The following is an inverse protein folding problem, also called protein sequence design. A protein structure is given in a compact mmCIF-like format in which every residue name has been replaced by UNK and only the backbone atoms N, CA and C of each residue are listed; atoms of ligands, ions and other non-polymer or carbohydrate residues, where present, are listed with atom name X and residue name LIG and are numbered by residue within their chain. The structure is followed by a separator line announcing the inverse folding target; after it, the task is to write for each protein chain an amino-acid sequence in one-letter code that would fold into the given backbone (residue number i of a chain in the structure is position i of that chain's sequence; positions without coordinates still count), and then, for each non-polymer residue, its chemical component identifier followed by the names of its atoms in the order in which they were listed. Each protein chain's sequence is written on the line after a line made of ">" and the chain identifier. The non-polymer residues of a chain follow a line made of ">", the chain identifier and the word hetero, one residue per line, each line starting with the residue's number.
data_IF_068858805805
#
_entry.id   IF_068858805805
#
_cell.length_a   1.000
_cell.length_b   1.000
_cell.length_c   1.000
_cell.angle_alpha   90.00
_cell.angle_beta   90.00
_cell.angle_gamma   90.00
#
_symmetry.space_group_name_H-M   'P 1'
#
loop_
_entity.id
_entity.type
_entity.pdbx_description
1 polymer ?
#
# COMPACT_ATOMS: atom_id res chain seq x y z
N UNK A 1 -20.93 15.28 -21.31
CA UNK A 1 -20.62 16.55 -20.78
C UNK A 1 -21.12 16.40 -19.43
N UNK A 2 -22.35 16.46 -19.16
CA UNK A 2 -23.37 16.58 -17.86
C UNK A 2 -23.38 15.23 -16.61
N UNK A 3 -22.75 14.17 -17.53
CA UNK A 3 -22.77 12.83 -17.15
C UNK A 3 -21.47 12.60 -16.57
N UNK A 4 -20.38 13.35 -17.16
CA UNK A 4 -19.15 13.74 -16.45
C UNK A 4 -18.88 14.42 -15.38
N UNK A 5 -19.08 15.81 -15.59
CA UNK A 5 -19.21 16.38 -14.38
C UNK A 5 -20.03 16.22 -12.89
N UNK A 6 -21.23 14.98 -13.42
CA UNK A 6 -21.98 14.70 -12.09
C UNK A 6 -20.85 13.43 -11.57
N UNK A 7 -20.67 12.32 -12.50
CA UNK A 7 -19.79 11.73 -11.83
C UNK A 7 -18.21 12.13 -10.90
N UNK A 8 -17.40 13.34 -11.41
CA UNK A 8 -16.69 14.14 -11.36
C UNK A 8 -16.55 14.48 -10.05
N UNK A 9 -18.28 15.35 -9.50
CA UNK A 9 -19.01 15.75 -8.59
C UNK A 9 -18.86 14.77 -7.31
N UNK A 10 -19.54 13.26 -7.66
CA UNK A 10 -19.87 12.52 -6.80
C UNK A 10 -18.34 12.19 -6.00
N UNK A 11 -17.60 11.49 -7.16
CA UNK A 11 -16.27 10.82 -6.60
C UNK A 11 -15.56 11.95 -5.44
N UNK A 12 -15.23 13.29 -5.97
CA UNK A 12 -15.07 14.37 -4.85
C UNK A 12 -15.60 14.38 -4.24
N UNK A 13 -17.19 14.15 -3.49
CA UNK A 13 -18.22 13.94 -2.88
C UNK A 13 -17.24 12.88 -1.47
N UNK A 14 -17.22 11.14 -1.91
CA UNK A 14 -17.12 10.57 -2.10
C UNK A 14 -15.27 10.46 -1.05
N UNK A 15 -14.47 11.12 -1.91
CA UNK A 15 -13.23 10.67 -1.39
C UNK A 15 -13.06 11.61 -0.05
N UNK A 16 -13.83 13.12 -0.01
CA UNK A 16 -14.24 14.27 0.85
C UNK A 16 -14.80 13.48 2.23
N UNK A 17 -16.09 12.61 2.13
CA UNK A 17 -16.61 11.54 3.17
C UNK A 17 -15.67 11.22 3.66
N UNK A 18 -14.71 10.00 2.80
CA UNK A 18 -13.62 9.42 3.39
C UNK A 18 -12.48 9.82 4.42
N UNK A 19 -12.46 11.15 3.67
CA UNK A 19 -11.49 11.96 4.27
C UNK A 19 -11.55 12.15 6.10
N UNK A 20 -13.00 12.84 6.25
CA UNK A 20 -13.96 13.31 7.21
C UNK A 20 -13.57 11.85 7.88
N UNK A 21 -14.07 10.69 7.67
CA UNK A 21 -14.04 9.50 8.33
C UNK A 21 -12.64 9.32 9.32
N UNK A 22 -11.96 9.11 8.64
CA UNK A 22 -10.83 8.74 8.66
C UNK A 22 -9.89 9.76 9.65
N UNK A 23 -9.95 11.49 9.19
CA UNK A 23 -9.16 11.88 9.87
C UNK A 23 -10.04 12.34 11.47
N UNK A 24 -11.02 12.51 11.36
CA UNK A 24 -12.40 13.25 12.19
C UNK A 24 -11.95 12.40 13.38
N UNK A 25 -11.64 11.08 13.44
CA UNK A 25 -11.35 9.96 14.52
C UNK A 25 -10.16 9.97 14.57
N UNK A 26 -8.88 10.37 14.32
CA UNK A 26 -7.68 10.46 14.52
C UNK A 26 -6.86 11.69 14.82
N UNK A 27 -7.54 12.60 14.19
CA UNK A 27 -6.58 13.84 14.32
C UNK A 27 -7.71 14.82 14.67
N UNK A 28 -7.21 16.05 15.21
CA UNK A 28 -8.25 17.01 16.19
C UNK A 28 -8.50 17.76 14.94
N UNK A 29 -9.72 18.63 14.69
CA UNK A 29 -9.58 19.28 13.08
C UNK A 29 -8.73 20.01 12.92
N UNK A 30 -8.40 21.23 13.72
CA UNK A 30 -7.35 22.19 13.34
C UNK A 30 -6.21 22.15 12.51
N UNK A 31 -5.66 20.44 12.60
CA UNK A 31 -4.56 19.91 11.36
C UNK A 31 -4.92 19.52 10.57
N UNK A 32 -6.10 19.43 9.95
CA UNK A 32 -6.17 18.71 8.69
C UNK A 32 -7.68 19.55 7.98
N UNK A 33 -8.65 19.95 8.73
CA UNK A 33 -9.17 21.07 7.83
C UNK A 33 -8.52 21.40 7.11
N UNK A 34 -8.05 22.65 7.12
CA UNK A 34 -7.08 23.85 6.56
C UNK A 34 -5.73 22.83 5.49
N UNK A 35 -5.79 22.23 5.51
CA UNK A 35 -4.97 21.18 4.68
C UNK A 35 -5.87 21.44 3.11
N UNK A 36 -5.46 21.85 2.09
CA UNK A 36 -5.46 21.30 0.56
C UNK A 36 -6.04 19.54 0.52
N UNK A 37 -7.47 19.65 -0.24
CA UNK A 37 -7.91 18.43 -0.36
C UNK A 37 -6.98 17.22 -0.50
N UNK A 38 -5.89 17.47 -1.13
CA UNK A 38 -4.81 16.57 -1.91
C UNK A 38 -4.36 16.05 -0.77
N UNK A 39 -3.64 17.01 -0.19
CA UNK A 39 -3.14 16.75 1.08
C UNK A 39 -4.06 15.64 2.54
N UNK A 40 -5.10 16.22 2.60
CA UNK A 40 -5.96 15.78 3.64
C UNK A 40 -5.99 14.05 3.01
N UNK A 41 -6.29 14.21 1.50
CA UNK A 41 -6.56 12.24 0.85
C UNK A 41 -5.35 11.95 1.41
N UNK A 42 -4.17 12.78 1.05
CA UNK A 42 -2.42 12.05 1.32
C UNK A 42 -2.43 11.63 2.90
N UNK A 43 -2.92 12.10 4.01
CA UNK A 43 -2.97 12.11 5.08
C UNK A 43 -4.46 10.95 5.57
N UNK A 44 -5.40 11.03 5.39
CA UNK A 44 -6.42 9.76 5.26
C UNK A 44 -5.25 8.73 4.75
N UNK A 45 -4.66 8.38 3.82
CA UNK A 45 -3.98 7.53 2.79
C UNK A 45 -3.19 6.84 4.00
N UNK A 46 -2.26 7.79 4.69
CA UNK A 46 -1.08 7.94 5.63
C UNK A 46 -1.44 6.89 6.43
N UNK A 47 -2.66 7.61 7.27
CA UNK A 47 -2.97 6.87 8.55
C UNK A 47 -3.16 5.88 8.25
N UNK A 48 -4.76 5.72 7.72
CA UNK A 48 -5.36 4.08 7.08
C UNK A 48 -4.48 3.15 6.62
N UNK A 49 -3.40 3.38 5.75
CA UNK A 49 -2.44 2.55 5.74
C UNK A 49 -0.99 2.23 6.98
N UNK A 50 -0.89 2.93 7.71
CA UNK A 50 -0.19 2.48 8.94
C UNK A 50 -1.14 1.92 10.03
N UNK A 51 -2.04 2.05 10.19
CA UNK A 51 -3.62 1.46 11.03
C UNK A 51 -3.18 -0.45 10.25
N UNK A 52 -3.96 -0.26 9.28
CA UNK A 52 -3.71 -1.48 8.32
C UNK A 52 -2.56 -2.09 8.76
N UNK A 53 -1.06 -1.74 8.35
CA UNK A 53 -0.07 -2.02 8.24
C UNK A 53 0.12 -2.83 9.76
N UNK A 54 -0.10 -1.63 10.90
CA UNK A 54 0.48 -2.71 12.33
C UNK A 54 -0.92 -3.36 12.46
N UNK A 55 -1.88 -3.08 12.76
CA UNK A 55 -3.25 -4.15 12.91
C UNK A 55 -2.59 -5.55 12.54
N UNK A 56 -2.60 -5.50 10.92
CA UNK A 56 -2.66 -6.67 10.39
C UNK A 56 -0.81 -7.55 10.64
N UNK A 57 0.07 -6.78 10.69
CA UNK A 57 1.05 -7.23 11.00
C UNK A 57 1.10 -7.68 12.59
N UNK A 58 0.82 -7.31 13.74
CA UNK A 58 0.11 -7.48 14.87
C UNK A 58 -0.62 -9.26 15.31
N UNK A 59 -1.40 -8.71 14.22
CA UNK A 59 -2.60 -10.23 14.35
C UNK A 59 -1.66 -11.25 13.70
N UNK A 60 -0.95 -10.92 12.38
CA UNK A 60 -0.10 -11.93 11.99
C UNK A 60 1.16 -12.32 12.72
N UNK A 61 1.61 -11.53 13.76
CA UNK A 61 2.90 -12.07 14.18
C UNK A 61 2.48 -12.87 16.00
N UNK A 62 0.99 -12.00 16.95
CA UNK A 62 0.20 -12.97 17.36
C UNK A 62 -0.13 -14.32 16.93
N UNK A 63 -0.36 -14.56 15.36
CA UNK A 63 -0.74 -16.06 15.10
C UNK A 63 0.07 -17.06 15.04
N UNK A 64 1.32 -16.54 14.34
CA UNK A 64 2.47 -17.01 14.51
C UNK A 64 2.80 -17.70 15.30
N UNK A 65 3.70 -16.42 16.32
CA UNK A 65 4.97 -16.60 17.18
C UNK A 65 3.99 -16.97 18.69
N UNK A 66 2.70 -16.58 18.96
CA UNK A 66 2.17 -17.00 20.20
C UNK A 66 1.36 -18.07 20.22
N UNK A 67 0.54 -18.28 19.04
CA UNK A 67 -0.76 -19.33 18.95
C UNK A 67 0.15 -20.63 17.93
N UNK A 68 1.06 -20.26 16.96
CA UNK A 68 1.36 -21.22 16.40
C UNK A 68 2.79 -21.70 16.16
N UNK A 69 3.85 -21.39 17.27
CA UNK A 69 4.86 -20.84 16.93
C UNK A 69 5.73 -22.52 16.32
N UNK A 70 5.26 -23.38 17.11
CA UNK A 70 6.01 -24.96 16.99
C UNK A 70 5.62 -25.90 15.44
N UNK A 71 4.04 -24.89 15.19
CA UNK A 71 4.03 -25.45 13.46
C UNK A 71 4.72 -24.83 12.43
N UNK A 72 4.74 -23.48 12.71
CA UNK A 72 5.58 -22.33 11.18
C UNK A 72 6.92 -22.54 11.07
N UNK A 73 7.55 -22.33 12.15
CA UNK A 73 8.58 -21.76 12.74
C UNK A 73 9.45 -22.68 13.89
N UNK A 74 10.72 -22.86 13.10
CA UNK A 74 11.63 -23.56 13.81
C UNK A 74 11.95 -23.01 15.25
N UNK A 75 12.52 -23.00 15.89
CA UNK A 75 12.73 -22.13 17.27
C UNK A 75 13.85 -21.83 17.15
N UNK A 76 14.95 -22.08 16.43
CA UNK A 76 16.21 -20.78 16.45
C UNK A 76 15.83 -19.58 14.95
N UNK A 77 15.16 -19.61 14.36
CA UNK A 77 14.59 -18.39 13.38
C UNK A 77 13.03 -17.44 13.87
N UNK A 78 13.44 -17.13 15.21
CA UNK A 78 12.34 -16.37 15.39
C UNK A 78 13.56 -15.10 15.25
N UNK A 79 13.20 -13.69 14.64
CA UNK A 79 13.45 -12.71 14.43
C UNK A 79 14.15 -11.97 15.63
N UNK A 80 14.87 -11.55 15.86
CA UNK A 80 15.41 -10.57 17.18
C UNK A 80 14.73 -9.37 17.01
N UNK A 81 14.55 -8.79 18.27
CA UNK A 81 13.79 -7.68 18.36
C UNK A 81 14.41 -6.53 17.75
N UNK A 82 16.07 -6.40 17.56
CA UNK A 82 16.35 -5.47 16.60
C UNK A 82 16.20 -5.67 15.35
N UNK A 83 16.15 -7.05 14.84
CA UNK A 83 15.65 -6.77 13.07
C UNK A 83 14.07 -6.68 13.05
N UNK A 84 13.12 -6.90 14.08
CA UNK A 84 11.69 -6.39 13.59
C UNK A 84 11.63 -4.83 14.06
N UNK A 85 12.34 -4.08 14.88
CA UNK A 85 12.29 -2.57 15.06
C UNK A 85 13.34 -2.24 13.87
N UNK A 86 13.89 -2.32 13.63
CA UNK A 86 14.84 -2.47 11.88
C UNK A 86 13.73 -2.53 10.51
N UNK A 87 12.96 -3.61 10.85
CA UNK A 87 12.03 -4.14 9.56
C UNK A 87 10.83 -2.99 9.67
N UNK A 88 10.55 -2.76 10.96
CA UNK A 88 9.33 -1.51 11.30
C UNK A 88 9.91 -0.39 10.83
N UNK A 89 11.38 0.14 10.73
CA UNK A 89 11.92 1.35 10.35
C UNK A 89 12.18 1.58 9.21
N UNK A 90 12.29 0.54 7.91
CA UNK A 90 12.61 0.70 7.04
C UNK A 90 11.08 0.55 6.21
N UNK A 91 10.04 -0.28 7.15
CA UNK A 91 8.98 -0.07 6.34
C UNK A 91 8.17 1.48 6.78
N UNK A 92 8.44 1.88 7.74
CA UNK A 92 7.54 3.35 8.12
C UNK A 92 8.70 4.43 6.85
N UNK A 93 9.37 4.15 6.77
CA UNK A 93 10.43 5.41 5.93
C UNK A 93 9.71 4.87 3.83
N UNK A 94 9.44 3.98 4.21
CA UNK A 94 8.57 3.55 2.28
C UNK A 94 7.34 4.17 2.38
N UNK A 95 6.87 4.42 3.74
CA UNK A 95 5.16 4.46 3.92
C UNK A 95 4.55 5.56 3.11
N UNK A 96 4.94 6.77 3.70
CA UNK A 96 4.55 8.18 2.98
C UNK A 96 4.91 7.98 1.39
N UNK A 97 5.37 7.55 0.63
CA UNK A 97 6.15 7.56 -0.69
C UNK A 97 4.80 5.88 -1.39
N UNK A 98 4.47 4.55 -0.33
CA UNK A 98 3.18 4.11 -0.53
C UNK A 98 2.09 4.80 -0.81
N UNK A 99 1.79 5.20 0.01
CA UNK A 99 0.17 5.97 0.32
C UNK A 99 0.19 7.39 -0.26
N UNK A 100 1.36 7.45 -0.98
CA UNK A 100 1.59 8.93 -2.14
C UNK A 100 0.45 8.52 -3.53
N UNK A 101 1.20 7.10 -3.96
CA UNK A 101 0.52 6.34 -5.28
C UNK A 101 -0.78 6.18 -5.45
N UNK A 102 -2.08 5.61 -4.04
CA UNK A 102 -3.20 6.00 -4.36
C UNK A 102 -3.86 7.49 -3.95
N UNK A 103 -3.12 8.40 -3.42
CA UNK A 103 -3.48 10.00 -3.64
C UNK A 103 -3.40 10.44 -4.76
N UNK A 104 -2.33 9.85 -5.48
CA UNK A 104 -1.54 10.89 -6.54
C UNK A 104 -3.19 9.98 -7.53
N UNK A 105 -3.58 8.72 -8.12
CA UNK A 105 -4.73 7.97 -8.52
C UNK A 105 -5.86 9.00 -8.08
N UNK A 106 -6.58 9.14 -7.33
CA UNK A 106 -7.50 9.80 -6.63
C UNK A 106 -7.88 11.10 -7.14
N UNK A 107 -6.46 12.04 -7.15
CA UNK A 107 -6.34 13.37 -7.85
C UNK A 107 -6.45 13.37 -9.26
N UNK A 108 -5.86 12.20 -9.90
CA UNK A 108 -6.17 11.93 -11.47
C UNK A 108 -7.54 11.61 -11.98
N UNK A 109 -8.18 10.93 -10.92
CA UNK A 109 -9.53 10.87 -11.05
C UNK A 109 -10.46 11.84 -10.95
N UNK A 110 -10.16 12.61 -10.04
CA UNK A 110 -11.11 13.56 -9.37
C UNK A 110 -11.21 15.11 -10.67
N UNK A 111 -9.60 14.94 -11.22
CA UNK A 111 -9.14 16.04 -12.31
C UNK A 111 -9.61 15.04 -13.64
N UNK A 112 -10.43 14.14 -14.12
CA UNK A 112 -10.93 13.82 -15.12
C UNK A 112 -10.19 13.44 -15.97
N UNK A 113 -8.68 12.89 -15.53
CA UNK A 113 -7.29 12.39 -16.41
C UNK A 113 -8.05 10.78 -16.72
N UNK A 114 -8.38 10.22 -15.74
CA UNK A 114 -8.93 8.75 -15.61
C UNK A 114 -10.27 8.46 -15.11
N UNK A 115 -10.98 7.15 -15.39
CA UNK A 115 -12.18 7.14 -14.98
C UNK A 115 -12.37 5.87 -14.28
N UNK A 116 -13.00 5.70 -13.18
CA UNK A 116 -12.73 4.90 -12.04
C UNK A 116 -14.54 4.18 -11.84
N UNK A 117 -14.76 2.98 -11.58
CA UNK A 117 -15.75 2.78 -11.89
C UNK A 117 -16.47 2.37 -10.13
N UNK A 118 -17.03 3.55 -9.29
CA UNK A 118 -17.52 3.23 -8.05
C UNK A 118 -18.87 2.59 -8.00
N UNK A 119 -19.12 1.67 -8.98
CA UNK A 119 -20.20 0.79 -8.39
C UNK A 119 -20.08 -0.35 -9.68
N UNK A 120 -20.41 -1.44 -8.91
CA UNK A 120 -19.97 -2.88 -9.51
C UNK A 120 -21.23 -3.07 -10.78
N UNK A 121 -22.98 -2.36 -10.62
CA UNK A 121 -24.00 -2.70 -11.54
C UNK A 121 -23.60 -2.04 -12.83
N UNK A 122 -23.20 -1.39 -13.19
CA UNK A 122 -22.45 -0.86 -14.38
C UNK A 122 -21.49 -1.73 -14.69
N UNK A 123 -20.67 -2.56 -14.52
CA UNK A 123 -19.58 -3.16 -14.59
C UNK A 123 -19.98 -4.53 -15.38
N UNK A 124 -19.36 -4.66 -17.05
CA UNK A 124 -19.41 -6.18 -17.44
C UNK A 124 -18.57 -6.86 -17.32
N UNK A 125 -19.28 -8.00 -16.53
CA UNK A 125 -18.30 -9.31 -15.71
C UNK A 125 -17.15 -9.45 -16.84
N UNK A 126 -17.30 -9.98 -17.59
CA UNK A 126 -16.11 -10.11 -19.16
C UNK A 126 -15.61 -8.80 -19.44
N UNK A 127 -15.79 -7.52 -19.59
CA UNK A 127 -14.65 -6.90 -19.47
C UNK A 127 -13.94 -6.47 -18.20
N UNK A 128 -14.73 -6.70 -17.34
CA UNK A 128 -13.77 -6.88 -15.40
C UNK A 128 -13.01 -7.92 -15.63
N UNK A 129 -13.13 -9.13 -15.96
CA UNK A 129 -11.82 -10.25 -16.29
C UNK A 129 -11.16 -9.80 -16.82
N UNK A 130 -11.41 -9.12 -17.74
CA UNK A 130 -10.30 -8.55 -18.99
C UNK A 130 -9.34 -7.63 -18.60
N UNK A 131 -9.73 -7.01 -17.72
CA UNK A 131 -9.22 -5.61 -17.17
C UNK A 131 -8.34 -6.28 -15.90
N UNK A 132 -8.77 -7.05 -15.19
CA UNK A 132 -7.97 -7.63 -14.20
C UNK A 132 -6.64 -9.21 -14.87
N UNK A 133 -6.93 -9.37 -15.72
CA UNK A 133 -5.72 -10.55 -16.70
C UNK A 133 -4.70 -9.31 -17.12
N UNK A 134 -5.38 -8.44 -17.70
CA UNK A 134 -4.34 -7.08 -18.00
C UNK A 134 -3.79 -6.36 -16.89
N UNK A 135 -4.54 -5.96 -16.05
CA UNK A 135 -3.63 -5.84 -14.69
C UNK A 135 -2.28 -6.15 -14.47
N UNK A 136 -3.05 -7.57 -14.02
CA UNK A 136 -2.18 -8.73 -13.14
C UNK A 136 -0.51 -8.94 -14.44
N UNK A 137 -1.11 -8.80 -15.76
CA UNK A 137 0.31 -9.08 -16.50
C UNK A 137 1.27 -7.40 -16.53
N UNK A 138 0.69 -6.49 -16.70
CA UNK A 138 1.26 -4.98 -16.88
C UNK A 138 1.87 -4.71 -15.12
N UNK A 139 1.14 -5.33 -14.36
CA UNK A 139 1.88 -5.03 -12.73
C UNK A 139 3.26 -5.91 -12.81
N UNK A 140 2.97 -7.28 -13.20
CA UNK A 140 4.11 -8.03 -13.03
C UNK A 140 5.02 -7.63 -14.29
N UNK A 141 4.84 -6.90 -15.65
CA UNK A 141 5.86 -6.21 -16.21
C UNK A 141 6.61 -5.18 -15.74
N UNK A 142 5.25 -4.46 -15.13
CA UNK A 142 6.29 -3.10 -14.65
C UNK A 142 6.98 -3.43 -13.60
N UNK A 143 6.65 -4.19 -12.10
CA UNK A 143 7.40 -4.95 -11.28
C UNK A 143 8.76 -5.03 -12.03
N UNK A 144 9.17 -5.78 -12.92
CA UNK A 144 10.34 -6.56 -13.54
C UNK A 144 11.18 -5.27 -14.04
N UNK A 145 10.59 -4.33 -14.74
CA UNK A 145 11.10 -3.15 -14.80
C UNK A 145 12.01 -2.15 -13.74
N UNK A 146 10.66 -2.03 -12.77
CA UNK A 146 11.20 -1.49 -11.60
C UNK A 146 12.43 -2.21 -11.24
N UNK A 147 12.55 -3.13 -10.59
CA UNK A 147 13.03 -3.92 -10.40
C UNK A 147 14.83 -4.17 -10.98
N UNK A 148 14.76 -4.25 -12.43
CA UNK A 148 16.00 -3.75 -12.97
C UNK A 148 16.43 -2.30 -12.94
N UNK A 149 15.86 -1.49 -13.19
CA UNK A 149 16.41 -0.17 -12.83
C UNK A 149 16.40 0.30 -11.28
N UNK A 150 16.25 -0.25 -10.38
CA UNK A 150 16.85 0.00 -9.09
C UNK A 150 18.15 -1.02 -8.83
N UNK A 151 18.13 -2.11 -10.22
CA UNK A 151 19.93 -2.71 -10.03
C UNK A 151 20.43 -1.88 -10.92
N UNK A 152 20.00 -1.10 -11.93
CA UNK A 152 21.06 -0.30 -13.04
C UNK A 152 21.43 1.11 -12.53
N UNK A 153 20.31 1.54 -11.59
CA UNK A 153 20.29 2.88 -11.41
C UNK A 153 21.39 3.34 -9.82
N UNK A 154 22.49 3.51 -9.97
CA UNK A 154 23.61 3.55 -8.90
C UNK A 154 22.36 4.26 -7.40
N UNK A 155 22.11 5.10 -7.98
CA UNK A 155 21.17 6.37 -6.79
C UNK A 155 20.15 5.26 -6.16
N UNK A 156 19.04 4.43 -6.57
CA UNK A 156 18.18 3.80 -6.37
C UNK A 156 18.64 2.60 -6.05
N UNK A 157 19.88 1.91 -6.21
CA UNK A 157 20.40 0.68 -5.65
C UNK A 157 20.42 0.91 -4.46
N UNK A 158 21.58 1.93 -4.33
CA UNK A 158 21.83 2.40 -2.94
C UNK A 158 21.01 3.10 -1.94
N UNK A 159 19.74 3.40 -2.33
CA UNK A 159 18.98 4.25 -1.03
C UNK A 159 17.64 3.76 -1.57
N UNK A 160 17.65 2.50 -2.23
CA UNK A 160 15.96 1.49 -2.23
C UNK A 160 16.34 0.08 -2.34
N UNK A 161 17.57 -0.46 -3.45
CA UNK A 161 17.28 -1.87 -3.28
C UNK A 161 18.58 -2.79 -2.57
N UNK A 162 19.45 -1.84 -2.09
CA UNK A 162 20.67 -2.65 -1.04
C UNK A 162 19.87 -2.68 -0.06
N UNK A 163 19.59 -2.24 0.61
CA UNK A 163 18.10 -2.63 1.62
C UNK A 163 17.22 -3.87 2.10
N UNK A 164 17.07 -3.76 0.60
CA UNK A 164 15.67 -5.09 0.12
C UNK A 164 17.06 -6.25 0.38
N UNK A 165 18.21 -6.25 -0.17
CA UNK A 165 19.38 -7.34 -0.47
C UNK A 165 20.25 -7.82 0.84
N UNK A 166 20.42 -6.34 1.76
CA UNK A 166 20.69 -6.50 2.91
C UNK A 166 19.65 -7.82 4.19
N UNK A 167 18.13 -8.06 3.75
CA UNK A 167 17.35 -8.80 4.28
C UNK A 167 16.97 -10.18 3.49
N UNK A 168 17.94 -10.79 2.39
CA UNK A 168 17.96 -11.59 1.76
C UNK A 168 18.80 -12.54 2.27
N UNK A 169 19.56 -12.45 3.12
CA UNK A 169 20.45 -13.14 4.17
C UNK A 169 19.73 -14.04 4.83
N UNK A 170 19.65 -15.34 5.13
CA UNK A 170 18.69 -16.86 5.15
C UNK A 170 18.16 -16.30 6.73
N UNK A 171 18.56 -15.38 7.45
CA UNK A 171 18.08 -15.30 8.97
C UNK A 171 17.13 -14.45 8.99
N UNK A 172 16.61 -13.21 7.90
CA UNK A 172 15.41 -12.45 8.25
C UNK A 172 14.39 -12.75 7.34
N UNK A 173 13.16 -12.94 8.43
CA UNK A 173 12.14 -13.38 7.70
C UNK A 173 11.49 -11.67 6.91
N UNK A 174 11.01 -11.97 5.94
CA UNK A 174 10.47 -10.96 5.33
C UNK A 174 9.14 -11.63 5.31
N UNK A 175 7.72 -10.71 6.08
CA UNK A 175 5.91 -10.71 5.98
C UNK A 175 6.22 -11.36 4.72
N UNK A 176 6.92 -11.23 3.30
CA UNK A 176 6.01 -11.38 2.14
C UNK A 176 6.40 -12.68 1.86
N UNK A 177 7.45 -13.63 2.46
CA UNK A 177 8.40 -14.62 1.88
C UNK A 177 7.27 -15.51 2.20
N UNK A 178 6.00 -15.94 2.86
CA UNK A 178 5.23 -16.92 2.84
C UNK A 178 4.25 -17.08 1.45
N UNK A 179 4.14 -16.34 0.52
CA UNK A 179 3.79 -15.95 -0.88
C UNK A 179 4.87 -16.29 -1.82
N UNK A 180 5.81 -16.41 -1.96
CA UNK A 180 6.34 -16.71 -2.60
C UNK A 180 7.33 -17.78 -2.94
N UNK A 181 7.17 -18.46 -1.43
CA UNK A 181 7.95 -20.27 -1.37
C UNK A 181 7.11 -21.25 -2.18
N UNK A 182 6.61 -21.68 -2.93
CA UNK A 182 5.73 -22.36 -3.79
C UNK A 182 6.93 -22.37 -5.14
N UNK A 183 7.83 -22.83 -4.67
CA UNK A 183 8.76 -24.13 -5.91
C UNK A 183 9.69 -24.62 -5.20
#
# INVERSE_FOLDING_TARGET
>A
MATQHGFLTRFVNETTFYNRIVLSHLLPANLWEPLPHFLQTWLRNYLAGNLLYFISGFLWCFYIYYLKLNVYVPQDSIPTRKAMILQIYVAMKAMPWSTLIPTVSEYMIERGWTMCYSTLDKIDWFLCFVYIVLYLVLVEFMIYWVHKMTHDIKFLYKHLHATHHIYNKQNTLSLLRGLHSIH
#
